data_IF_932817607334
#
_entry.id   IF_932817607334
#
_cell.length_a   1.000
_cell.length_b   1.000
_cell.length_c   1.000
_cell.angle_alpha   90.00
_cell.angle_beta   90.00
_cell.angle_gamma   90.00
#
_symmetry.space_group_name_H-M   'P 1'
#
loop_
_entity.id
_entity.type
_entity.pdbx_description
1 polymer ?
#
# COMPACT_ATOMS: atom_id res chain seq x y z
N UNK A 1 -7.88 -27.13 -16.76
CA UNK A 1 -6.43 -26.52 -16.50
C UNK A 1 -6.63 -25.17 -17.40
N UNK A 2 -7.22 -24.08 -16.79
CA UNK A 2 -7.22 -22.24 -17.35
C UNK A 2 -5.49 -22.57 -17.92
N UNK A 3 -5.38 -21.81 -18.85
CA UNK A 3 -3.50 -21.46 -19.21
C UNK A 3 -3.40 -20.94 -18.13
N UNK A 4 -2.03 -20.21 -17.78
CA UNK A 4 -1.22 -19.90 -16.85
C UNK A 4 -1.35 -18.43 -17.14
N UNK A 5 -1.89 -17.33 -16.58
CA UNK A 5 -1.48 -16.28 -16.03
C UNK A 5 0.15 -15.42 -16.60
N UNK A 6 0.04 -14.81 -17.83
CA UNK A 6 1.41 -14.21 -17.91
C UNK A 6 1.92 -13.11 -17.43
N UNK A 7 2.82 -12.87 -17.00
CA UNK A 7 3.23 -11.78 -15.78
C UNK A 7 4.43 -10.86 -16.44
N UNK A 8 4.16 -9.63 -16.90
CA UNK A 8 4.75 -8.54 -16.68
C UNK A 8 5.03 -7.55 -15.41
N UNK A 9 6.27 -7.24 -15.50
CA UNK A 9 6.51 -6.57 -14.10
C UNK A 9 7.61 -5.27 -14.41
N UNK A 10 7.44 -4.10 -14.38
CA UNK A 10 7.71 -2.88 -14.29
C UNK A 10 8.55 -2.28 -12.83
N UNK A 11 9.96 -2.11 -12.80
CA UNK A 11 10.12 -1.97 -11.55
C UNK A 11 11.14 -3.78 -11.12
N UNK A 12 12.63 -3.72 -10.77
CA UNK A 12 12.76 -4.92 -10.79
C UNK A 12 13.70 -4.83 -9.28
N UNK A 13 14.03 -3.63 -8.70
CA UNK A 13 14.49 -3.40 -7.05
C UNK A 13 13.62 -4.06 -6.35
N UNK A 14 13.64 -3.13 -4.99
CA UNK A 14 13.41 -3.84 -3.92
C UNK A 14 11.84 -4.24 -4.00
N UNK A 15 10.78 -3.16 -4.58
CA UNK A 15 9.17 -3.62 -4.97
C UNK A 15 9.37 -4.86 -5.65
N UNK A 16 10.40 -4.89 -6.94
CA UNK A 16 10.27 -6.07 -7.81
C UNK A 16 10.85 -6.97 -6.91
N UNK A 17 11.39 -7.05 -6.23
CA UNK A 17 11.77 -8.26 -5.38
C UNK A 17 10.72 -8.65 -4.74
N UNK A 18 10.02 -8.66 -3.88
CA UNK A 18 9.13 -8.72 -3.23
C UNK A 18 7.89 -8.75 -3.25
N UNK A 19 7.55 -8.46 -4.90
CA UNK A 19 6.46 -9.03 -5.47
C UNK A 19 6.91 -10.61 -6.03
N UNK A 20 7.36 -10.40 -7.09
CA UNK A 20 9.02 -11.93 -7.48
C UNK A 20 8.71 -13.07 -6.29
N UNK A 21 8.99 -12.98 -4.89
CA UNK A 21 9.36 -13.38 -3.77
C UNK A 21 7.97 -13.99 -3.68
N UNK A 22 6.94 -13.15 -3.73
CA UNK A 22 5.70 -13.75 -3.43
C UNK A 22 4.84 -14.33 -4.30
N UNK A 23 5.25 -13.85 -5.81
CA UNK A 23 4.70 -14.56 -6.93
C UNK A 23 5.46 -16.24 -6.90
N UNK A 24 7.11 -16.30 -6.43
CA UNK A 24 7.58 -17.19 -6.40
C UNK A 24 6.86 -18.50 -5.14
N UNK A 25 6.13 -17.71 -4.37
CA UNK A 25 5.65 -18.41 -2.89
C UNK A 25 4.03 -19.29 -3.42
N UNK A 26 3.34 -18.50 -4.14
CA UNK A 26 2.11 -18.71 -4.19
C UNK A 26 1.98 -20.24 -4.55
N UNK A 27 2.05 -21.02 -5.38
CA UNK A 27 1.96 -22.39 -5.75
C UNK A 27 2.51 -23.31 -4.53
N UNK A 28 3.18 -22.79 -3.84
CA UNK A 28 3.63 -23.85 -2.52
C UNK A 28 2.57 -23.48 -1.36
N UNK A 29 2.15 -22.47 -1.08
CA UNK A 29 1.15 -22.34 0.01
C UNK A 29 -0.60 -22.23 -0.54
N UNK A 30 -0.63 -21.85 -1.35
CA UNK A 30 -1.88 -21.35 -2.15
C UNK A 30 -2.54 -21.77 -3.44
N UNK A 31 -2.19 -23.27 -2.93
CA UNK A 31 -2.87 -24.28 -4.32
C UNK A 31 -3.93 -23.74 -4.87
N UNK A 32 -4.90 -23.34 -4.63
CA UNK A 32 -5.72 -22.42 -5.36
C UNK A 32 -5.96 -21.20 -6.34
N UNK A 33 -4.58 -20.93 -6.21
CA UNK A 33 -3.78 -19.70 -6.96
C UNK A 33 -3.77 -20.03 -8.03
N UNK A 34 -4.15 -18.99 -8.98
CA UNK A 34 -3.82 -19.63 -10.51
C UNK A 34 -2.21 -20.10 -11.29
N UNK A 35 -2.40 -20.51 -11.87
CA UNK A 35 -0.86 -20.91 -12.28
C UNK A 35 -0.15 -19.50 -12.95
N UNK A 36 0.95 -19.25 -13.22
CA UNK A 36 1.68 -17.80 -13.43
C UNK A 36 2.82 -18.06 -14.14
N UNK A 37 2.68 -17.63 -15.62
CA UNK A 37 4.39 -17.16 -15.97
C UNK A 37 5.32 -16.06 -15.88
N UNK A 38 6.39 -15.71 -15.05
CA UNK A 38 6.34 -14.63 -14.92
C UNK A 38 7.75 -14.44 -16.37
N UNK A 39 6.88 -13.70 -17.42
CA UNK A 39 7.01 -13.73 -18.33
C UNK A 39 8.30 -12.30 -18.66
N UNK A 40 8.24 -11.13 -18.19
CA UNK A 40 9.04 -10.10 -18.65
C UNK A 40 9.22 -9.34 -17.66
N UNK A 41 10.69 -8.78 -17.29
CA UNK A 41 10.88 -7.76 -16.81
C UNK A 41 11.11 -6.44 -17.69
N UNK A 42 10.46 -5.60 -16.62
CA UNK A 42 11.01 -4.29 -17.63
C UNK A 42 11.54 -3.21 -17.10
N UNK A 43 12.42 -2.28 -17.54
CA UNK A 43 13.09 -1.40 -16.95
C UNK A 43 14.23 -0.71 -17.60
N UNK A 44 15.01 0.56 -17.76
CA UNK A 44 15.69 1.37 -18.51
C UNK A 44 17.17 0.87 -18.68
N UNK A 45 17.65 -0.15 -17.55
CA UNK A 45 19.42 -0.36 -17.63
C UNK A 45 19.44 -1.90 -18.01
N UNK A 46 19.58 -2.23 -18.73
CA UNK A 46 19.82 -3.11 -19.60
C UNK A 46 21.11 -4.55 -19.15
N UNK A 47 21.84 -3.92 -17.97
CA UNK A 47 22.93 -5.00 -17.78
C UNK A 47 22.24 -5.47 -16.57
N UNK A 48 21.90 -4.04 -15.52
CA UNK A 48 20.94 -5.01 -14.56
C UNK A 48 19.87 -5.42 -14.77
N UNK A 49 18.93 -5.24 -15.89
CA UNK A 49 17.80 -6.08 -15.91
C UNK A 49 18.35 -7.84 -16.63
N UNK A 50 19.57 -7.87 -17.11
CA UNK A 50 19.77 -9.07 -17.31
C UNK A 50 20.34 -10.32 -16.41
N UNK A 51 20.45 -9.25 -15.07
CA UNK A 51 21.02 -9.90 -13.89
C UNK A 51 19.81 -10.26 -13.05
N UNK A 52 18.76 -9.30 -13.36
CA UNK A 52 17.64 -9.46 -12.33
C UNK A 52 16.86 -11.18 -12.89
N UNK A 53 17.01 -10.76 -13.98
CA UNK A 53 16.07 -11.44 -14.55
C UNK A 53 16.28 -13.43 -14.05
N UNK A 54 17.46 -13.11 -14.17
CA UNK A 54 18.37 -14.79 -13.55
C UNK A 54 17.82 -14.82 -11.80
N UNK A 55 17.85 -13.60 -11.51
CA UNK A 55 17.71 -13.51 -9.80
C UNK A 55 16.41 -13.65 -9.51
N UNK A 56 15.34 -13.16 -10.17
CA UNK A 56 14.07 -13.60 -9.83
C UNK A 56 13.47 -14.28 -10.75
N UNK A 57 14.05 -14.96 -11.48
CA UNK A 57 13.56 -15.92 -12.52
C UNK A 57 12.56 -15.53 -12.72
N UNK A 58 12.74 -14.44 -14.06
CA UNK A 58 11.82 -14.43 -15.34
C UNK A 58 12.65 -14.88 -16.80
N UNK A 59 11.36 -15.12 -17.73
CA UNK A 59 11.72 -15.77 -18.50
C UNK A 59 13.08 -14.12 -19.58
N UNK A 60 12.37 -13.13 -19.72
CA UNK A 60 13.32 -12.34 -20.46
C UNK A 60 13.30 -10.89 -19.75
N UNK A 61 13.86 -9.67 -20.07
CA UNK A 61 13.47 -8.38 -20.40
C UNK A 61 13.14 -7.55 -21.54
N UNK A 62 12.65 -6.61 -20.93
CA UNK A 62 12.02 -5.06 -22.17
C UNK A 62 12.98 -4.08 -21.62
N UNK A 63 13.37 -2.94 -22.14
CA UNK A 63 13.95 -2.46 -21.85
C UNK A 63 12.46 -0.77 -22.18
N UNK A 64 11.69 -1.09 -23.01
CA UNK A 64 10.31 -0.46 -24.08
C UNK A 64 8.83 -1.03 -22.68
N UNK A 65 8.70 -0.06 -22.04
CA UNK A 65 6.96 -1.27 -21.55
C UNK A 65 5.72 -1.26 -22.47
N UNK A 66 6.05 -0.10 -23.42
CA UNK A 66 4.72 -0.20 -24.65
C UNK A 66 4.83 -1.33 -25.14
N UNK A 67 5.98 -2.07 -25.46
CA UNK A 67 5.69 -3.59 -25.98
C UNK A 67 5.35 -4.58 -25.48
N UNK A 68 4.87 -4.19 -23.85
CA UNK A 68 5.08 -5.52 -23.45
C UNK A 68 3.39 -5.61 -22.55
N UNK A 69 2.70 -4.05 -22.38
CA UNK A 69 1.56 -3.93 -21.97
C UNK A 69 0.33 -4.52 -22.35
N UNK A 70 0.28 -5.10 -23.52
CA UNK A 70 -0.65 -5.41 -24.99
C UNK A 70 -0.32 -7.04 -24.84
N UNK A 71 0.82 -7.79 -24.02
CA UNK A 71 1.28 -8.89 -24.62
C UNK A 71 1.41 -9.73 -23.32
N UNK A 72 0.59 -9.26 -22.13
CA UNK A 72 0.91 -9.93 -20.87
C UNK A 72 -0.45 -10.02 -20.63
N UNK A 73 -0.85 -10.89 -19.62
CA UNK A 73 -2.26 -10.67 -19.08
C UNK A 73 -2.42 -10.38 -17.81
N UNK A 74 -1.05 -9.95 -16.98
CA UNK A 74 -1.35 -8.54 -15.65
C UNK A 74 0.10 -8.11 -15.98
N UNK A 75 -0.16 -6.68 -15.76
CA UNK A 75 0.99 -5.81 -15.76
C UNK A 75 1.71 -5.66 -14.02
N UNK A 76 2.66 -5.71 -13.56
CA UNK A 76 2.55 -5.08 -12.64
C UNK A 76 3.46 -3.41 -12.69
N UNK A 77 3.19 -2.37 -11.98
CA UNK A 77 3.53 -1.14 -12.53
C UNK A 77 4.14 -0.92 -10.83
N UNK A 78 5.69 -1.45 -10.56
CA UNK A 78 6.85 -1.37 -9.52
C UNK A 78 8.03 0.06 -9.76
N UNK A 79 7.10 0.87 -10.28
CA UNK A 79 8.35 1.77 -10.90
C UNK A 79 8.20 2.99 -9.89
N UNK A 80 8.64 4.08 -10.30
CA UNK A 80 9.08 5.09 -9.02
C UNK A 80 7.22 5.57 -9.53
N UNK A 81 7.12 6.40 -8.53
CA UNK A 81 5.65 7.37 -8.75
C UNK A 81 5.05 8.26 -9.63
N UNK A 82 6.26 9.26 -10.70
CA UNK A 82 5.91 9.39 -12.06
C UNK A 82 5.61 8.77 -12.99
N UNK A 83 6.06 7.32 -12.75
CA UNK A 83 5.55 6.48 -14.23
C UNK A 83 4.86 5.34 -13.81
N UNK A 84 3.58 5.70 -12.77
CA UNK A 84 2.43 5.15 -12.58
C UNK A 84 1.31 5.04 -13.66
N UNK A 85 1.17 6.40 -14.21
CA UNK A 85 -0.07 6.44 -14.65
C UNK A 85 -0.08 6.10 -15.82
N UNK A 86 0.92 6.37 -16.91
CA UNK A 86 1.10 5.78 -18.62
C UNK A 86 0.71 4.33 -18.76
N UNK A 87 2.00 4.09 -18.27
CA UNK A 87 2.12 2.92 -18.24
C UNK A 87 0.85 1.90 -17.85
N UNK A 88 0.27 2.37 -16.75
CA UNK A 88 -0.75 1.80 -16.28
C UNK A 88 -2.52 1.93 -17.02
N UNK A 89 -2.33 3.27 -17.52
CA UNK A 89 -3.74 3.28 -18.77
C UNK A 89 -3.20 2.77 -19.44
N UNK A 90 -1.97 2.64 -20.54
CA UNK A 90 -2.00 1.92 -21.92
C UNK A 90 -2.38 0.28 -21.27
N UNK A 91 -2.05 -0.01 -20.51
CA UNK A 91 -2.50 -1.08 -20.01
C UNK A 91 -4.07 -1.67 -19.83
N UNK A 92 -4.35 -0.79 -19.23
CA UNK A 92 -5.89 -1.16 -19.07
C UNK A 92 -6.63 -0.80 -20.56
N UNK A 93 -6.19 0.24 -21.35
CA UNK A 93 -6.63 0.49 -22.45
C UNK A 93 -6.51 -0.71 -23.35
N UNK A 94 -5.95 -1.69 -23.34
CA UNK A 94 -5.22 -2.62 -23.90
C UNK A 94 -6.01 -3.87 -23.59
N UNK A 95 -6.63 -4.07 -22.16
CA UNK A 95 -7.39 -4.87 -21.67
C UNK A 95 -6.59 -5.71 -20.46
N UNK A 96 -5.16 -5.27 -19.98
CA UNK A 96 -4.61 -6.20 -19.22
C UNK A 96 -4.64 -5.62 -17.95
N UNK A 97 -4.93 -6.35 -16.74
CA UNK A 97 -4.99 -6.05 -15.67
C UNK A 97 -4.07 -5.70 -15.09
N UNK A 98 -3.84 -5.10 -14.49
CA UNK A 98 -3.00 -3.86 -13.58
C UNK A 98 -2.75 -3.92 -12.02
N UNK A 99 -1.69 -4.69 -11.41
CA UNK A 99 -1.51 -4.21 -10.47
C UNK A 99 -0.69 -3.01 -10.01
N UNK A 100 -0.84 -1.65 -9.07
CA UNK A 100 0.20 -0.67 -9.26
C UNK A 100 0.51 -0.84 -7.81
N UNK A 101 1.66 -0.25 -7.68
CA UNK A 101 2.54 0.32 -6.59
C UNK A 101 1.74 1.52 -5.74
N UNK A 102 1.21 2.03 -4.55
CA UNK A 102 1.08 3.10 -3.83
C UNK A 102 2.24 4.14 -3.29
N UNK A 103 1.88 5.15 -3.67
CA UNK A 103 0.63 6.04 -4.05
C UNK A 103 0.12 5.52 -5.88
N UNK A 104 -1.17 5.93 -5.67
CA UNK A 104 -1.57 5.61 -7.04
C UNK A 104 -0.75 6.34 -7.87
N UNK A 105 -0.87 7.65 -7.88
CA UNK A 105 0.65 8.76 -8.95
C UNK A 105 0.87 9.26 -8.05
N UNK A 106 2.27 10.15 -8.51
CA UNK A 106 2.59 11.44 -7.85
C UNK A 106 1.64 12.61 -7.61
N UNK A 107 0.52 12.65 -8.20
CA UNK A 107 -0.06 13.99 -8.55
C UNK A 107 -1.46 13.34 -8.38
N UNK A 108 -2.32 14.60 -8.15
CA UNK A 108 -3.69 13.88 -7.78
C UNK A 108 -4.37 14.25 -9.38
N UNK A 109 -4.17 14.31 -10.51
CA UNK A 109 -4.66 14.75 -11.83
C UNK A 109 -4.23 12.81 -12.38
N UNK A 110 -3.69 12.87 -12.21
CA UNK A 110 -2.56 11.66 -12.64
C UNK A 110 -3.51 10.28 -11.98
N UNK A 111 -4.00 10.72 -11.09
CA UNK A 111 -4.35 9.51 -10.16
C UNK A 111 -5.64 9.50 -10.38
N UNK A 112 -6.58 10.26 -10.92
CA UNK A 112 -7.66 10.84 -11.24
C UNK A 112 -7.80 10.25 -12.92
N UNK A 113 -6.91 9.92 -13.64
CA UNK A 113 -6.89 9.44 -15.11
C UNK A 113 -6.87 8.17 -14.99
N UNK A 114 -5.64 7.74 -14.02
CA UNK A 114 -5.76 6.24 -13.83
C UNK A 114 -7.30 6.00 -13.14
N UNK A 115 -7.65 6.22 -11.92
CA UNK A 115 -9.35 5.66 -11.55
C UNK A 115 -10.08 5.80 -13.26
N UNK A 116 -9.79 7.13 -13.50
CA UNK A 116 -11.36 6.71 -14.81
C UNK A 116 -10.67 5.73 -15.90
N UNK A 117 -9.90 5.66 -15.98
CA UNK A 117 -9.27 4.56 -17.07
C UNK A 117 -9.90 3.01 -16.46
N UNK A 118 -9.86 2.90 -15.09
CA UNK A 118 -10.29 1.36 -14.55
C UNK A 118 -11.38 1.41 -14.71
N UNK A 119 -12.30 2.40 -14.12
CA UNK A 119 -13.82 2.44 -14.58
C UNK A 119 -14.08 2.22 -15.70
N UNK A 120 -13.45 2.50 -16.98
CA UNK A 120 -13.64 2.29 -18.51
C UNK A 120 -12.92 1.12 -18.51
N UNK A 121 -12.60 0.36 -17.91
CA UNK A 121 -11.68 -1.26 -18.75
C UNK A 121 -12.51 -2.27 -18.28
N UNK A 122 -12.31 -3.28 -18.78
CA UNK A 122 -13.14 -4.56 -18.15
C UNK A 122 -11.90 -5.27 -17.72
N UNK A 123 -11.05 -4.77 -17.35
CA UNK A 123 -9.57 -5.42 -16.60
C UNK A 123 -9.26 -4.98 -15.09
N UNK A 124 -8.89 -5.99 -14.37
CA UNK A 124 -8.91 -5.89 -13.32
C UNK A 124 -8.02 -4.79 -12.58
N UNK A 125 -7.84 -3.60 -12.31
CA UNK A 125 -6.93 -2.56 -12.05
C UNK A 125 -7.04 -2.36 -10.09
N UNK A 126 -5.70 -3.01 -9.87
CA UNK A 126 -5.48 -2.98 -8.14
C UNK A 126 -4.13 -2.51 -7.79
N UNK A 127 -4.25 -2.11 -6.42
CA UNK A 127 -3.74 -1.25 -5.83
C UNK A 127 -2.52 -1.78 -4.68
N UNK A 128 -1.35 -1.78 -4.61
CA UNK A 128 -0.25 -2.47 -3.83
C UNK A 128 -0.47 -1.65 -1.97
N UNK A 129 -2.02 -1.85 -1.53
CA UNK A 129 -2.02 -1.70 -0.25
C UNK A 129 -1.52 -3.04 0.68
N UNK A 130 -0.93 -3.51 0.93
CA UNK A 130 -0.36 -4.81 1.22
C UNK A 130 -0.42 -4.65 3.11
N UNK A 131 -0.44 -3.68 3.38
CA UNK A 131 -0.65 -3.72 4.95
C UNK A 131 -2.82 -4.61 5.08
N UNK A 132 -3.18 -4.38 4.11
CA UNK A 132 -4.91 -4.50 4.22
C UNK A 132 -4.71 -5.95 4.32
N UNK A 133 -3.54 -6.42 4.22
CA UNK A 133 -3.45 -8.23 4.27
C UNK A 133 -2.69 -8.31 5.52
N UNK A 134 -2.58 -8.09 6.36
CA UNK A 134 -2.54 -8.73 7.79
C UNK A 134 -2.93 -9.59 8.08
N UNK A 135 -2.69 -10.61 8.77
CA UNK A 135 -3.84 -11.26 9.63
C UNK A 135 -4.84 -10.60 10.51
N UNK A 136 -4.01 -10.07 11.26
CA UNK A 136 -3.77 -9.40 12.49
C UNK A 136 -4.95 -8.04 12.14
N UNK A 137 -4.81 -7.15 11.05
CA UNK A 137 -5.52 -6.58 10.71
C UNK A 137 -6.75 -7.24 9.94
N UNK A 138 -6.95 -7.71 9.64
CA UNK A 138 -8.38 -8.67 8.77
C UNK A 138 -8.82 -9.18 10.09
N UNK A 139 -8.36 -9.68 11.28
CA UNK A 139 -9.10 -9.73 12.43
C UNK A 139 -9.62 -8.80 12.98
N UNK A 140 -8.87 -7.37 13.15
CA UNK A 140 -9.45 -6.17 13.35
C UNK A 140 -10.51 -5.68 12.62
N UNK A 141 -10.90 -5.51 11.10
CA UNK A 141 -11.49 -5.06 10.51
C UNK A 141 -12.83 -6.41 10.89
N UNK A 142 -12.81 -7.85 11.02
CA UNK A 142 -13.86 -8.42 11.69
C UNK A 142 -14.93 -7.81 12.68
N UNK A 143 -13.55 -8.05 13.72
CA UNK A 143 -13.99 -6.88 15.41
C UNK A 143 -15.02 -6.02 14.87
N UNK A 144 -14.65 -4.80 13.97
CA UNK A 144 -15.33 -3.89 13.98
C UNK A 144 -16.62 -4.19 13.04
N UNK A 145 -16.66 -4.68 12.14
CA UNK A 145 -18.12 -5.30 11.11
C UNK A 145 -18.75 -5.95 12.01
N UNK A 146 -18.52 -6.97 13.23
CA UNK A 146 -19.21 -7.52 13.74
C UNK A 146 -19.81 -6.22 14.82
N UNK A 147 -19.43 -5.25 15.09
CA UNK A 147 -20.19 -3.90 15.76
C UNK A 147 -19.28 -4.04 17.34
N UNK A 148 -17.86 -5.23 17.82
CA UNK A 148 -17.84 -5.20 19.01
C UNK A 148 -16.77 -3.90 19.48
N UNK A 149 -16.53 -2.46 18.90
CA UNK A 149 -16.20 -1.36 18.67
C UNK A 149 -17.54 -0.45 19.17
N UNK A 150 -18.58 -1.14 19.30
CA UNK A 150 -19.85 -0.07 19.40
C UNK A 150 -19.43 1.52 18.16
N UNK A 151 -20.21 2.52 18.20
CA UNK A 151 -19.88 3.65 17.32
C UNK A 151 -18.11 4.00 17.46
N UNK A 152 -17.66 4.62 16.25
CA UNK A 152 -16.30 4.58 16.27
C UNK A 152 -16.00 6.15 16.52
N UNK A 153 -15.18 6.39 17.14
CA UNK A 153 -15.02 8.38 17.95
C UNK A 153 -13.71 8.52 17.78
N UNK A 154 -12.64 7.55 17.96
CA UNK A 154 -11.22 8.08 17.71
C UNK A 154 -10.98 7.07 16.67
N UNK A 155 -10.30 7.85 15.57
CA UNK A 155 -8.45 6.97 14.69
C UNK A 155 -7.62 7.56 14.92
N UNK A 156 -6.31 6.67 15.75
CA UNK A 156 -4.86 7.17 15.23
C UNK A 156 -4.39 6.83 14.45
N UNK A 157 -3.48 6.91 13.89
CA UNK A 157 -2.31 6.22 12.46
C UNK A 157 -1.11 6.67 12.68
N UNK A 158 -0.08 6.31 12.69
CA UNK A 158 1.21 6.35 13.15
C UNK A 158 2.41 5.55 11.98
N UNK A 159 3.11 6.42 11.22
CA UNK A 159 4.23 5.09 10.59
C UNK A 159 5.24 6.00 10.62
N UNK A 160 5.98 5.12 11.64
CA UNK A 160 7.73 6.10 12.24
C UNK A 160 8.60 5.14 11.60
N UNK A 161 9.75 6.04 10.64
CA UNK A 161 11.00 5.25 10.33
C UNK A 161 11.46 5.72 10.58
N UNK A 162 13.29 6.03 10.64
CA UNK A 162 14.73 6.64 10.79
C UNK A 162 15.58 6.48 10.30
N UNK A 163 15.22 5.74 8.53
CA UNK A 163 16.39 5.50 8.09
C UNK A 163 16.71 6.73 6.87
N UNK A 164 16.43 8.00 7.18
CA UNK A 164 16.89 9.46 6.62
C UNK A 164 17.31 9.97 8.03
N UNK A 165 17.17 9.94 9.33
CA UNK A 165 17.54 10.58 10.77
C UNK A 165 19.26 10.76 10.00
N UNK A 166 20.10 10.02 9.19
CA UNK A 166 21.67 10.89 9.68
C UNK A 166 21.12 11.07 7.95
N UNK A 167 21.87 13.06 8.55
CA UNK A 167 21.71 13.79 7.40
C UNK A 167 22.76 13.56 5.67
N UNK A 168 23.97 12.49 6.39
CA UNK A 168 24.31 12.81 5.24
C UNK A 168 23.85 10.85 4.53
N UNK A 169 22.85 10.60 4.67
CA UNK A 169 22.24 9.24 4.21
C UNK A 169 22.16 10.23 2.49
N UNK A 170 22.43 9.16 1.22
CA UNK A 170 22.33 9.67 -0.33
C UNK A 170 20.81 9.90 -0.60
N UNK A 171 21.02 11.07 -1.40
CA UNK A 171 20.39 11.17 -2.22
C UNK A 171 19.53 10.28 -3.70
N UNK A 172 18.01 10.22 -3.01
CA UNK A 172 17.60 9.45 -3.54
C UNK A 172 16.29 9.90 -4.40
N UNK A 173 15.03 9.38 -5.79
CA UNK A 173 14.13 10.11 -6.31
C UNK A 173 13.39 10.01 -5.89
N UNK A 174 13.27 9.53 -4.39
CA UNK A 174 11.92 9.84 -3.36
C UNK A 174 12.37 11.21 -2.76
N UNK A 175 13.44 11.76 -2.50
CA UNK A 175 13.59 13.16 -2.47
C UNK A 175 13.13 14.21 -3.16
N UNK A 176 12.81 13.82 -4.54
CA UNK A 176 12.26 14.76 -5.73
C UNK A 176 10.72 14.86 -5.80
N UNK A 177 10.40 15.85 -5.24
CA UNK A 177 9.03 16.28 -5.95
C UNK A 177 8.02 15.70 -7.18
N UNK A 178 8.83 16.29 -8.16
CA UNK A 178 8.93 16.11 -9.63
C UNK A 178 8.31 14.44 -9.66
N UNK A 179 9.51 13.37 -9.21
CA UNK A 179 9.23 12.13 -9.04
C UNK A 179 8.99 11.46 -8.06
N UNK A 180 8.58 12.03 -6.93
CA UNK A 180 7.88 11.19 -5.95
C UNK A 180 6.65 11.83 -5.78
N UNK A 181 6.22 13.17 -6.03
CA UNK A 181 5.09 13.48 -5.42
C UNK A 181 5.03 14.35 -4.12
N UNK A 182 5.30 13.83 -2.85
CA UNK A 182 5.84 13.61 -1.56
C UNK A 182 6.49 12.98 -0.92
N UNK A 183 6.94 13.32 0.26
CA UNK A 183 7.81 12.85 1.26
C UNK A 183 7.55 11.59 2.39
N UNK A 184 7.56 11.73 3.08
CA UNK A 184 7.13 10.89 4.42
C UNK A 184 5.16 10.67 4.49
N UNK A 185 4.76 11.97 3.30
CA UNK A 185 3.07 11.96 3.61
C UNK A 185 2.57 10.61 2.48
N UNK A 186 3.73 10.89 1.31
CA UNK A 186 2.88 9.92 0.09
C UNK A 186 3.44 8.48 0.36
N UNK A 187 4.90 8.50 1.11
CA UNK A 187 5.44 6.88 1.43
C UNK A 187 5.30 6.44 2.59
N UNK A 188 4.92 7.03 3.54
CA UNK A 188 4.41 5.87 4.26
C UNK A 188 2.88 6.81 5.17
N UNK A 189 2.56 8.04 4.93
CA UNK A 189 1.24 8.51 5.32
C UNK A 189 -0.22 7.65 4.02
N UNK A 190 0.37 7.38 3.09
CA UNK A 190 -0.53 6.76 2.40
C UNK A 190 -0.98 5.42 2.51
N UNK A 191 0.24 4.43 3.49
CA UNK A 191 -0.38 3.49 4.23
C UNK A 191 -1.80 3.83 5.64
N UNK A 192 -1.07 4.69 6.51
CA UNK A 192 -1.97 4.91 7.06
C UNK A 192 -3.30 5.31 6.81
N UNK A 193 -3.50 6.60 5.75
CA UNK A 193 -4.77 6.94 5.75
C UNK A 193 -5.33 5.90 4.82
N UNK A 194 -4.54 4.98 4.21
CA UNK A 194 -5.60 3.94 3.51
C UNK A 194 -6.06 3.13 4.56
N UNK A 195 -5.21 1.99 5.39
CA UNK A 195 -5.73 1.41 6.64
C UNK A 195 -6.99 1.61 7.61
N UNK A 196 -6.42 3.54 7.70
CA UNK A 196 -7.73 3.38 8.89
C UNK A 196 -9.24 3.43 7.35
N UNK A 197 -9.31 3.98 6.61
CA UNK A 197 -10.56 4.11 5.68
C UNK A 197 -10.93 2.34 5.44
N UNK A 198 -10.21 1.87 5.23
CA UNK A 198 -10.57 0.08 5.05
C UNK A 198 -11.05 -0.33 6.56
N UNK A 199 -10.34 -0.13 7.30
CA UNK A 199 -11.01 -0.13 9.27
C UNK A 199 -12.39 0.43 9.23
N UNK A 200 -12.58 1.18 9.46
CA UNK A 200 -13.85 2.25 9.54
C UNK A 200 -14.50 2.72 8.41
N UNK A 201 -14.14 3.28 7.85
CA UNK A 201 -14.64 3.46 6.43
C UNK A 201 -16.47 3.37 6.44
N UNK A 202 -17.01 1.86 6.84
CA UNK A 202 -18.26 1.45 6.61
C UNK A 202 -18.99 1.93 7.56
N UNK A 203 -18.10 2.42 8.84
CA UNK A 203 -18.69 2.76 10.13
C UNK A 203 -18.42 4.50 10.52
N UNK A 204 -17.70 4.95 10.03
CA UNK A 204 -17.98 6.52 10.21
C UNK A 204 -18.08 6.79 8.94
N UNK A 205 -17.99 6.60 7.67
CA UNK A 205 -18.26 7.46 6.47
C UNK A 205 -16.86 7.37 5.75
N UNK A 206 -16.53 8.86 4.87
CA UNK A 206 -15.35 8.86 4.52
C UNK A 206 -15.02 10.60 5.74
N UNK A 207 -13.98 10.64 5.24
CA UNK A 207 -13.08 11.64 5.64
C UNK A 207 -13.60 13.15 5.59
N UNK A 208 -14.58 13.92 6.22
CA UNK A 208 -15.08 15.01 5.77
C UNK A 208 -14.03 16.23 5.66
N UNK A 209 -13.56 16.77 6.37
CA UNK A 209 -12.29 17.53 6.64
C UNK A 209 -10.72 16.72 6.84
N UNK A 210 -10.17 17.48 6.81
CA UNK A 210 -8.80 17.51 7.12
C UNK A 210 -7.71 18.76 7.56
N UNK A 211 -7.10 18.91 8.25
CA UNK A 211 -5.74 19.26 8.36
C UNK A 211 -4.71 19.12 8.36
N UNK A 212 -3.43 19.23 8.30
CA UNK A 212 -2.18 19.23 8.48
C UNK A 212 -0.76 19.73 8.45
N UNK A 213 0.19 19.13 8.53
CA UNK A 213 1.64 20.26 8.78
C UNK A 213 2.31 19.08 8.02
N UNK A 214 3.23 19.81 7.08
CA UNK A 214 4.55 19.03 6.77
C UNK A 214 6.05 19.50 7.29
N UNK A 215 6.88 19.09 7.08
CA UNK A 215 7.95 19.81 7.54
C UNK A 215 9.36 18.31 6.89
N UNK A 216 10.16 19.72 6.41
CA UNK A 216 11.46 18.87 6.38
C UNK A 216 12.44 19.17 7.09
N UNK A 217 13.35 18.96 7.50
CA UNK A 217 14.01 19.31 8.30
C UNK A 217 16.07 19.18 7.98
N UNK A 218 16.40 17.94 6.54
CA UNK A 218 17.20 18.24 5.78
C UNK A 218 16.89 18.91 4.46
N UNK A 219 17.54 19.87 3.91
CA UNK A 219 17.37 20.71 2.64
C UNK A 219 17.74 19.98 1.59
N UNK A 220 19.48 19.58 1.73
CA UNK A 220 19.97 19.01 0.68
C UNK A 220 20.83 17.71 1.18
N UNK A 221 20.62 16.80 0.03
CA UNK A 221 21.93 15.70 0.60
C UNK A 221 23.12 14.99 -0.82
N UNK A 222 23.90 14.32 -0.05
CA UNK A 222 24.88 13.98 -0.95
C UNK A 222 24.72 12.98 -1.68
N UNK A 223 25.16 13.44 -3.22
CA UNK A 223 25.08 12.32 -4.37
C UNK A 223 25.91 11.09 -4.10
N UNK A 224 25.49 9.60 -4.27
CA UNK A 224 26.28 8.73 -3.90
C UNK A 224 27.53 8.81 -4.95
N UNK A 225 28.27 8.65 -4.86
CA UNK A 225 29.94 8.37 -5.44
C UNK A 225 30.22 9.94 -6.32
N UNK A 226 29.39 11.01 -6.11
CA UNK A 226 29.65 12.26 -7.09
C UNK A 226 30.16 13.26 -5.59
N UNK A 227 30.90 14.45 -5.88
CA UNK A 227 31.06 15.33 -4.66
C UNK A 227 30.08 16.70 -4.75
N UNK A 228 29.15 16.34 -5.06
CA UNK A 228 27.94 17.15 -5.30
C UNK A 228 26.68 16.92 -4.38
N UNK A 229 25.62 17.72 -3.97
CA UNK A 229 24.45 17.72 -3.31
C UNK A 229 23.44 17.86 -3.94
N UNK A 230 22.10 17.35 -3.94
CA UNK A 230 21.07 17.60 -4.61
C UNK A 230 19.94 18.60 -3.60
N UNK A 231 18.64 18.86 -4.40
CA UNK A 231 18.08 19.40 -2.94
C UNK A 231 16.91 18.69 -2.32
N UNK A 232 16.31 18.51 -1.07
CA UNK A 232 15.17 17.31 -0.74
C UNK A 232 14.37 18.42 -1.16
N UNK A 233 13.42 18.22 -2.09
CA UNK A 233 12.11 19.04 -2.49
C UNK A 233 10.69 18.20 -1.20
N UNK A 234 10.77 16.95 -1.10
CA UNK A 234 9.82 16.85 -0.33
C UNK A 234 9.77 16.88 1.22
N UNK A 235 8.52 16.39 1.83
CA UNK A 235 8.23 16.09 3.20
C UNK A 235 8.99 14.95 3.96
N UNK A 236 10.02 15.88 4.71
CA UNK A 236 10.28 14.45 6.09
C UNK A 236 9.33 13.83 6.99
N UNK A 237 8.28 14.67 7.13
CA UNK A 237 7.43 14.18 8.64
C UNK A 237 6.11 15.10 8.22
N UNK A 238 5.33 14.23 8.61
CA UNK A 238 3.88 15.23 8.47
C UNK A 238 2.72 14.77 9.91
N UNK A 239 2.56 15.96 10.23
CA UNK A 239 1.12 15.55 11.54
C UNK A 239 -0.57 16.04 10.63
N UNK A 240 -1.23 15.20 10.85
CA UNK A 240 -3.04 15.72 10.38
C UNK A 240 -4.05 15.44 11.12
N UNK A 241 -4.66 15.73 11.31
CA UNK A 241 -6.03 15.71 12.26
C UNK A 241 -7.44 15.84 11.33
N UNK A 242 -8.24 14.99 11.26
CA UNK A 242 -9.31 14.85 10.53
C UNK A 242 -10.58 14.44 11.37
N UNK A 243 -11.26 14.91 10.32
CA UNK A 243 -12.81 14.35 10.95
C UNK A 243 -14.02 13.63 9.86
N UNK A 244 -14.40 12.98 10.60
CA UNK A 244 -15.07 11.95 9.86
C UNK A 244 -16.56 11.76 9.64
N UNK A 245 -17.36 11.80 8.43
CA UNK A 245 -18.74 11.71 8.54
C UNK A 245 -19.33 11.45 9.68
N UNK A 246 -19.47 10.80 10.49
CA UNK A 246 -20.02 10.11 12.00
C UNK A 246 -19.62 11.30 12.63
N UNK A 247 -18.71 12.46 12.79
CA UNK A 247 -18.51 13.18 13.67
C UNK A 247 -17.09 12.03 14.54
N UNK A 248 -16.49 11.08 13.95
CA UNK A 248 -15.64 10.55 14.98
C UNK A 248 -14.17 11.18 14.80
N UNK A 249 -13.09 12.02 15.08
CA UNK A 249 -11.97 12.72 15.24
C UNK A 249 -11.00 11.09 14.83
N UNK A 250 -10.06 12.01 13.83
CA UNK A 250 -9.18 11.31 13.64
C UNK A 250 -7.44 11.80 13.32
N UNK A 251 -6.17 11.56 14.02
CA UNK A 251 -4.90 11.89 14.09
C UNK A 251 -4.21 11.41 13.82
N UNK A 252 -3.21 11.66 12.49
CA UNK A 252 -2.21 10.74 11.22
C UNK A 252 -0.91 11.46 11.49
N UNK A 253 -0.08 10.36 11.46
CA UNK A 253 1.45 11.19 11.41
C UNK A 253 2.46 10.32 10.67
N UNK A 254 3.20 11.04 9.66
CA UNK A 254 4.93 10.22 9.69
C UNK A 254 6.04 10.57 9.72
N UNK A 255 7.14 10.08 9.75
CA UNK A 255 7.91 10.66 9.45
C UNK A 255 8.85 9.61 9.75
N UNK A 256 9.96 10.27 8.47
CA UNK A 256 11.17 9.10 8.05
C UNK A 256 12.46 9.55 9.27
N UNK A 257 12.27 10.23 9.99
CA UNK A 257 13.48 11.10 10.82
C UNK A 257 12.93 10.37 12.60
N UNK A 258 12.30 9.38 12.84
CA UNK A 258 11.90 9.12 14.14
C UNK A 258 12.75 8.37 14.68
N UNK A 259 13.75 8.82 14.93
CA UNK A 259 15.17 8.35 15.28
C UNK A 259 14.52 7.00 16.32
N UNK A 260 14.97 5.73 16.26
CA UNK A 260 14.36 4.55 17.34
C UNK A 260 13.67 3.94 16.26
N UNK A 261 12.59 4.61 15.58
CA UNK A 261 11.34 3.62 15.16
C UNK A 261 12.20 2.74 13.86
N UNK A 262 11.76 1.68 13.81
CA UNK A 262 12.55 1.16 12.06
C UNK A 262 11.03 0.61 11.10
N UNK A 263 10.19 0.40 11.31
CA UNK A 263 9.23 0.19 10.49
C UNK A 263 7.80 -0.11 11.11
N UNK A 264 7.62 1.21 12.50
CA UNK A 264 6.74 1.27 13.13
C UNK A 264 5.67 1.90 12.61
N UNK A 265 4.35 0.84 11.69
CA UNK A 265 2.89 1.28 11.34
C UNK A 265 1.91 1.06 12.31
N UNK A 266 1.07 1.70 12.62
CA UNK A 266 0.67 1.66 14.04
C UNK A 266 -0.63 2.24 14.09
N UNK A 267 -2.19 1.54 14.68
CA UNK A 267 -3.23 2.27 14.55
C UNK A 267 -3.76 1.83 15.85
N UNK A 268 -4.27 2.84 16.39
CA UNK A 268 -5.54 2.59 17.36
C UNK A 268 -6.99 3.04 17.08
N UNK A 269 -8.18 2.63 17.55
CA UNK A 269 -9.17 2.57 17.03
C UNK A 269 -9.82 2.52 18.65
N UNK A 270 -11.08 3.45 18.66
CA UNK A 270 -11.69 3.67 20.06
C UNK A 270 -12.87 3.93 19.62
N UNK A 271 -14.06 3.33 20.40
CA UNK A 271 -15.45 2.84 20.21
C UNK A 271 -15.85 3.27 21.40
N UNK A 272 -17.40 3.42 21.45
CA UNK A 272 -18.27 3.17 22.50
C UNK A 272 -17.91 2.29 23.63
N UNK A 273 -17.96 0.78 22.90
CA UNK A 273 -17.91 -0.27 23.73
C UNK A 273 -16.74 -1.12 23.73
N UNK A 274 -15.35 -0.98 23.17
CA UNK A 274 -14.70 -1.37 22.56
C UNK A 274 -13.57 -0.80 22.12
N UNK A 275 -12.13 -0.93 21.90
CA UNK A 275 -10.85 -0.24 21.23
C UNK A 275 -9.79 -1.61 21.20
N UNK A 276 -8.94 -1.16 19.74
CA UNK A 276 -8.06 -2.03 19.56
C UNK A 276 -6.82 -1.14 18.77
N UNK A 277 -5.69 -2.41 18.74
CA UNK A 277 -4.45 -1.37 18.87
C UNK A 277 -3.47 -2.62 18.06
N UNK A 278 -3.22 -2.04 17.15
CA UNK A 278 -2.15 -2.90 15.91
C UNK A 278 -1.15 -2.22 15.85
N UNK A 279 0.02 -2.76 15.37
CA UNK A 279 1.00 -2.59 15.29
C UNK A 279 2.43 -3.50 14.19
N UNK A 280 2.77 -3.27 13.45
CA UNK A 280 3.59 -3.94 12.10
C UNK A 280 4.69 -4.71 12.45
N UNK A 281 5.03 -3.85 13.71
CA UNK A 281 6.37 -4.31 14.38
C UNK A 281 5.78 -5.81 15.22
N UNK A 282 4.84 -6.06 15.63
CA UNK A 282 4.28 -7.08 16.16
C UNK A 282 3.02 -7.82 15.08
N UNK A 283 3.16 -8.07 14.18
CA UNK A 283 2.02 -8.39 13.20
C UNK A 283 1.31 -9.15 13.31
N UNK A 284 1.80 -10.09 14.47
CA UNK A 284 0.91 -11.33 14.58
C UNK A 284 0.05 -10.93 15.88
N UNK A 285 0.26 -10.09 15.98
CA UNK A 285 -0.72 -9.64 17.52
C UNK A 285 -1.50 -8.72 17.56
N UNK A 286 -2.84 -8.14 17.88
CA UNK A 286 -3.83 -7.17 18.10
C UNK A 286 -3.93 -7.37 19.97
N UNK A 287 -3.95 -5.92 19.79
CA UNK A 287 -4.40 -5.37 21.11
C UNK A 287 -6.03 -5.49 21.11
N UNK A 288 -6.35 -5.80 22.10
CA UNK A 288 -8.50 -5.55 21.62
C UNK A 288 -8.69 -5.67 23.23
N UNK A 289 -9.58 -4.22 23.57
CA UNK A 289 -10.08 -4.46 24.49
C UNK A 289 -12.37 -4.24 24.48
N UNK A 290 -12.81 -5.59 25.41
CA UNK A 290 -14.11 -5.39 24.95
C UNK A 290 -15.11 -4.61 26.03
N UNK A 291 -15.99 -4.81 26.01
CA UNK A 291 -17.39 -4.30 26.71
C UNK A 291 -16.79 -4.44 28.27
N UNK A 292 -16.98 -5.56 28.84
CA UNK A 292 -16.20 -6.20 30.05
C UNK A 292 -15.40 -6.24 30.39
N UNK A 293 -13.86 -5.95 29.62
CA UNK A 293 -12.60 -6.15 30.17
C UNK A 293 -12.20 -4.72 30.69
N UNK A 294 -11.18 -5.31 31.48
CA UNK A 294 -10.67 -3.75 32.56
C UNK A 294 -9.38 -2.88 31.99
N UNK A 295 -8.91 -3.37 30.73
CA UNK A 295 -7.96 -3.37 30.18
C UNK A 295 -7.66 -4.12 28.90
N UNK A 296 -6.95 -3.76 27.71
CA UNK A 296 -5.88 -4.16 26.40
C UNK A 296 -5.58 -5.67 26.86
N UNK A 297 -6.47 -6.81 26.33
CA UNK A 297 -5.70 -8.33 26.23
C UNK A 297 -4.98 -8.01 24.63
N UNK A 298 -3.96 -8.59 24.48
CA UNK A 298 -3.49 -9.50 23.72
C UNK A 298 -3.69 -10.54 22.89
N UNK A 299 -4.32 -10.87 22.22
CA UNK A 299 -4.94 -11.63 21.09
C UNK A 299 -3.58 -12.09 20.10
N UNK A 300 -3.35 -13.19 20.05
CA UNK A 300 -1.98 -13.69 18.81
C UNK A 300 -2.81 -14.36 17.99
N UNK A 301 -2.90 -13.57 16.49
CA UNK A 301 -3.32 -14.42 15.47
C UNK A 301 -2.86 -14.75 14.80
N UNK A 302 -2.19 -16.27 14.83
CA UNK A 302 -2.28 -17.12 14.42
C UNK A 302 -2.55 -18.40 14.25
N UNK A 303 -3.98 -18.69 14.84
CA UNK A 303 -4.94 -19.96 14.45
C UNK A 303 -5.10 -20.13 12.75
N UNK A 304 -5.59 -21.59 12.68
CA UNK A 304 -6.07 -21.73 11.15
C UNK A 304 -7.50 -21.50 10.71
N UNK A 305 -8.51 -20.57 11.65
CA UNK A 305 -9.45 -19.96 11.47
C UNK A 305 -8.93 -18.58 11.34
N UNK A 306 -7.82 -17.93 11.55
CA UNK A 306 -7.57 -16.49 11.39
C UNK A 306 -7.53 -16.63 10.02
N UNK A 307 -7.55 -14.98 9.09
CA UNK A 307 -7.20 -14.71 7.65
C UNK A 307 -5.97 -15.27 7.32
N UNK A 308 -6.05 -16.15 6.07
CA UNK A 308 -4.99 -17.24 5.40
C UNK A 308 -4.26 -17.74 6.17
N UNK A 309 -4.40 -17.63 7.44
CA UNK A 309 -3.22 -18.91 8.48
C UNK A 309 -3.24 -20.17 8.39
N UNK A 310 -4.21 -21.07 7.65
CA UNK A 310 -4.86 -22.25 7.18
C UNK A 310 -3.77 -22.58 5.91
N UNK A 311 -3.22 -21.64 5.13
CA UNK A 311 -2.05 -22.31 3.89
C UNK A 311 -1.27 -21.79 4.42
N UNK A 312 -0.65 -21.81 5.66
CA UNK A 312 0.55 -21.50 6.53
C UNK A 312 1.23 -23.08 7.33
N UNK A 313 1.31 -22.11 8.56
CA UNK A 313 2.22 -23.55 9.14
C UNK A 313 1.29 -23.75 10.34
N UNK A 314 1.19 -24.37 11.49
CA UNK A 314 0.98 -25.03 12.38
C UNK A 314 0.61 -23.96 13.13
N UNK A 315 -0.53 -23.81 14.20
CA UNK A 315 -0.78 -22.75 15.10
C UNK A 315 0.44 -22.23 15.69
N UNK A 316 0.90 -20.67 16.23
CA UNK A 316 1.80 -20.28 16.65
C UNK A 316 2.63 -20.11 15.93
N UNK A 317 3.04 -20.19 14.54
CA UNK A 317 3.67 -19.84 13.99
C UNK A 317 3.86 -18.65 13.95
N UNK A 318 4.42 -17.74 13.68
CA UNK A 318 4.55 -16.23 13.11
C UNK A 318 4.96 -16.02 12.08
N UNK A 319 3.98 -14.92 11.02
CA UNK A 319 4.03 -14.34 9.65
C UNK A 319 5.00 -13.16 10.13
N UNK A 320 6.06 -12.39 8.81
CA UNK A 320 6.53 -11.71 8.60
C UNK A 320 6.29 -10.55 7.78
N UNK A 321 6.61 -9.34 7.29
CA UNK A 321 6.06 -8.73 6.91
C UNK A 321 6.18 -9.05 4.97
N UNK A 322 6.83 -9.95 4.58
CA UNK A 322 6.54 -10.54 3.36
C UNK A 322 5.81 -11.32 3.03
N UNK A 323 4.73 -12.01 3.63
CA UNK A 323 3.32 -12.51 3.72
C UNK A 323 2.47 -11.70 3.42
N UNK A 324 2.52 -10.88 3.94
CA UNK A 324 1.28 -9.49 3.42
C UNK A 324 1.94 -9.41 1.67
N UNK A 325 2.46 -9.53 1.18
CA UNK A 325 2.71 -9.31 -0.55
C UNK A 325 2.34 -10.71 -0.94
N UNK A 326 2.18 -12.14 -0.38
CA UNK A 326 1.98 -13.36 -1.28
C UNK A 326 0.13 -13.13 -0.78
N UNK A 327 -0.03 -12.78 0.07
CA UNK A 327 -1.55 -12.50 0.38
C UNK A 327 -2.43 -11.75 -0.61
N UNK A 328 -1.73 -10.24 -0.84
CA UNK A 328 -2.35 -9.06 -1.70
C UNK A 328 -2.54 -9.66 -3.45
N UNK A 329 -1.15 -11.01 -3.71
CA UNK A 329 -0.83 -10.82 -4.69
C UNK A 329 -1.78 -12.60 -4.72
N UNK A 330 -2.41 -12.91 -3.79
CA UNK A 330 -3.11 -14.29 -3.74
C UNK A 330 -4.63 -13.42 -4.40
N UNK A 331 -5.03 -12.64 -3.80
CA UNK A 331 -6.43 -11.98 -4.11
C UNK A 331 -6.71 -11.32 -5.36
N UNK A 332 -5.34 -10.75 -5.58
CA UNK A 332 -5.65 -10.41 -7.09
C UNK A 332 -5.37 -10.96 -8.20
N UNK A 333 -4.60 -12.05 -8.44
CA UNK A 333 -4.45 -13.28 -9.37
C UNK A 333 -5.46 -13.89 -9.29
N UNK A 334 -6.64 -13.73 -7.82
CA UNK A 334 -7.51 -15.09 -8.17
C UNK A 334 -8.64 -14.16 -8.58
N UNK A 335 -8.95 -13.11 -8.55
CA UNK A 335 -9.57 -11.94 -9.19
C UNK A 335 -9.43 -12.07 -10.59
N UNK A 336 -8.34 -11.77 -11.18
CA UNK A 336 -8.34 -11.82 -12.27
C UNK A 336 -8.45 -13.32 -13.20
N UNK A 337 -7.99 -13.80 -12.31
CA UNK A 337 -8.40 -15.58 -12.90
C UNK A 337 -10.09 -15.78 -13.35
N UNK A 338 -10.25 -15.31 -12.41
CA UNK A 338 -12.22 -15.54 -11.99
C UNK A 338 -12.64 -14.49 -12.72
N UNK A 339 -12.25 -13.30 -13.90
CA UNK A 339 -12.60 -12.72 -14.56
C UNK A 339 -13.12 -11.23 -14.36
N UNK A 340 -12.65 -10.96 -13.01
CA UNK A 340 -12.72 -10.03 -12.49
C UNK A 340 -13.99 -9.79 -11.12
N UNK A 341 -14.46 -9.10 -10.26
CA UNK A 341 -14.99 -8.91 -9.82
C UNK A 341 -16.65 -8.61 -10.29
N UNK A 342 -17.10 -9.85 -9.60
CA UNK A 342 -18.87 -9.73 -10.41
C UNK A 342 -19.77 -9.34 -8.18
N UNK A 343 -20.94 -9.62 -8.25
CA UNK A 343 -21.83 -9.81 -7.16
C UNK A 343 -21.64 -10.83 -6.35
N UNK A 344 -21.25 -11.56 -6.84
CA UNK A 344 -20.95 -13.42 -6.52
C UNK A 344 -19.45 -13.44 -6.13
N UNK A 345 -18.50 -12.88 -6.41
CA UNK A 345 -17.20 -12.97 -6.02
C UNK A 345 -16.83 -10.86 -4.76
N UNK A 346 -16.73 -11.33 -3.64
CA UNK A 346 -16.37 -10.37 -3.09
C UNK A 346 -14.81 -10.62 -3.12
N UNK A 347 -14.35 -9.20 -3.63
CA UNK A 347 -13.09 -9.09 -4.00
C UNK A 347 -12.42 -8.22 -2.41
N UNK A 348 -11.39 -8.85 -1.98
CA UNK A 348 -10.43 -7.95 -1.03
C UNK A 348 -9.20 -7.21 -1.44
N UNK A 349 -9.08 -7.26 -2.78
CA UNK A 349 -8.38 -6.32 -3.62
C UNK A 349 -8.89 -4.62 -3.44
N UNK A 350 -7.62 -4.18 -2.81
CA UNK A 350 -7.40 -2.70 -2.86
C UNK A 350 -7.52 -2.40 -4.52
N UNK A 351 -8.91 -0.84 -4.99
CA UNK A 351 -9.01 -0.72 -6.04
C UNK A 351 -8.05 0.72 -6.42
N UNK A 352 -8.23 1.33 -7.28
CA UNK A 352 -7.95 2.39 -7.95
C UNK A 352 -8.68 3.28 -7.44
N UNK A 353 -10.04 3.36 -6.84
CA UNK A 353 -10.66 4.35 -6.40
C UNK A 353 -10.44 4.39 -5.10
N UNK A 354 -9.87 3.38 -4.01
CA UNK A 354 -9.48 3.52 -2.74
C UNK A 354 -8.02 3.86 -2.95
N UNK A 355 -7.64 3.54 -4.37
CA UNK A 355 -6.20 4.79 -4.68
C UNK A 355 -6.08 5.93 -4.71
N UNK A 356 -7.50 6.66 -5.31
CA UNK A 356 -7.99 8.00 -5.39
C UNK A 356 -8.42 8.55 -4.45
N UNK A 357 -9.01 7.73 -3.64
CA UNK A 357 -9.52 8.64 -2.32
C UNK A 357 -8.20 8.86 -1.71
N UNK A 358 -7.35 7.71 -1.18
CA UNK A 358 -6.17 8.57 -0.67
C UNK A 358 -5.06 9.59 -0.94
N UNK A 359 -5.07 9.37 -2.51
CA UNK A 359 -4.23 10.36 -3.26
C UNK A 359 -5.01 12.09 -3.03
N UNK A 360 -6.33 11.74 -2.90
CA UNK A 360 -6.96 13.27 -2.10
C UNK A 360 -6.96 13.48 -1.03
N UNK A 361 -6.64 12.67 -0.10
CA UNK A 361 -5.96 12.82 1.57
C UNK A 361 -5.04 13.69 1.52
N UNK A 362 -3.77 13.34 0.18
CA UNK A 362 -2.79 13.28 0.33
C UNK A 362 -2.76 15.04 -0.01
N UNK A 363 -3.19 15.41 -0.90
CA UNK A 363 -3.20 16.41 -1.34
C UNK A 363 -4.14 17.59 -0.77
N UNK A 364 -5.12 16.98 -0.20
CA UNK A 364 -5.73 18.16 0.48
C UNK A 364 -4.94 18.26 2.05
N UNK A 365 -4.11 17.69 2.53
CA UNK A 365 -2.92 17.94 3.83
C UNK A 365 -2.10 18.77 2.93
N UNK A 366 -1.37 18.77 1.57
CA UNK A 366 -0.51 19.51 1.41
C UNK A 366 -1.19 21.38 1.29
N UNK A 367 -2.41 21.31 0.45
CA UNK A 367 -3.33 22.21 0.39
C UNK A 367 -3.19 22.86 2.16
N UNK A 368 -3.63 21.87 3.17
CA UNK A 368 -4.05 22.07 4.45
C UNK A 368 -2.44 22.99 4.74
N UNK A 369 -1.56 22.36 5.08
CA UNK A 369 -0.45 23.35 4.95
C UNK A 369 0.16 24.30 4.34
N UNK A 370 -0.18 24.50 2.86
CA UNK A 370 -0.17 26.11 2.35
C UNK A 370 -0.76 26.92 2.90
N UNK A 371 -2.06 26.49 2.88
CA UNK A 371 -3.14 27.69 3.31
C UNK A 371 -2.91 27.99 4.98
N UNK A 372 -2.72 27.06 5.87
CA UNK A 372 -2.89 26.91 7.09
C UNK A 372 -4.05 27.22 7.59
N UNK A 373 -5.06 26.08 7.12
CA UNK A 373 -6.41 26.27 7.05
C UNK A 373 -6.75 24.67 7.15
N UNK A 374 -7.83 23.98 7.58
CA UNK A 374 -8.49 22.67 6.96
C UNK A 374 -8.81 22.88 5.54
N UNK A 375 -9.14 21.54 5.28
CA UNK A 375 -9.45 21.51 3.68
C UNK A 375 -10.79 20.54 3.69
N UNK A 376 -12.31 21.17 3.44
CA UNK A 376 -13.41 20.05 3.40
C UNK A 376 -13.25 19.10 2.05
N UNK A 377 -13.38 17.78 2.04
CA UNK A 377 -13.59 17.19 1.44
C UNK A 377 -14.37 16.65 0.63
N UNK A 378 -15.20 17.20 1.15
CA UNK A 378 -17.15 17.03 0.66
C UNK A 378 -17.41 16.82 -0.65
#
# INVERSE_FOLDING_TARGET
MSEPLSVGVLGYRFMGKAHANALARLPMFFPDAPEIERRVLVGRDEAALSDAVDELSFEGYGTDWREVVGDVDVFYNLGPNSIHADPTIAALEAGTSVFCEKPLAHTLDDAERMRDAARESDAVAGIAFNYRFVPAVRYAKRLIEDGELGEIRHVRGSYLQDFLADPDAPWAWRLDEEVAGSGALGDLGAHTLDLAGFLVGDRTGDIEDISGRLRTFVDERPVDGEDETRPVTVDDAYTAHATFENGAVGTFEASRFATGHKNDHSLEINGSEGSLRFSIERPNELEYLGPDDKGFQTVMVTADEDPYLAQWWPDGHVLGWEHTFVHENYEFLSTVANGGVDDTISSDVPTFEDGYRVQRLLSAIVESDERGESVALG
#
